data_IF_027562266932
#
_entry.id   IF_027562266932
#
_cell.length_a   1.000
_cell.length_b   1.000
_cell.length_c   1.000
_cell.angle_alpha   90.00
_cell.angle_beta   90.00
_cell.angle_gamma   90.00
#
_symmetry.space_group_name_H-M   'P 1'
#
loop_
_entity.id
_entity.type
_entity.pdbx_description
1 polymer ?
#
# COMPACT_ATOMS: atom_id res chain seq x y z
N UNK A 1 -26.36 16.05 -41.07
CA UNK A 1 -26.90 15.97 -40.35
C UNK A 1 -25.03 15.33 -39.61
N UNK A 2 -24.18 16.35 -38.93
CA UNK A 2 -22.87 16.34 -38.48
C UNK A 2 -23.03 15.38 -37.17
N UNK A 3 -22.35 14.26 -37.49
CA UNK A 3 -22.16 12.98 -36.30
C UNK A 3 -22.06 13.60 -35.11
N UNK A 4 -22.73 12.90 -33.92
CA UNK A 4 -22.17 13.08 -32.86
C UNK A 4 -20.79 12.05 -32.44
N UNK A 5 -19.99 12.86 -32.36
CA UNK A 5 -18.43 11.92 -32.38
C UNK A 5 -18.03 11.19 -30.81
N UNK A 6 -19.23 11.66 -29.95
CA UNK A 6 -19.44 10.92 -28.49
C UNK A 6 -20.65 10.04 -28.51
N UNK A 7 -19.84 9.22 -27.74
CA UNK A 7 -20.93 7.56 -27.27
C UNK A 7 -21.19 7.97 -25.65
N UNK A 8 -22.62 7.57 -25.45
CA UNK A 8 -22.52 7.64 -23.74
C UNK A 8 -22.91 5.89 -23.82
N UNK A 9 -22.08 5.44 -23.40
CA UNK A 9 -21.80 4.53 -22.31
C UNK A 9 -22.00 4.16 -20.77
N UNK A 10 -23.19 3.93 -20.44
CA UNK A 10 -23.57 3.53 -19.25
C UNK A 10 -23.08 2.60 -18.16
N UNK A 11 -23.74 2.55 -17.26
CA UNK A 11 -23.11 1.03 -16.27
C UNK A 11 -22.88 -0.39 -17.24
N UNK A 12 -24.35 -0.74 -17.29
CA UNK A 12 -24.73 -1.75 -17.80
C UNK A 12 -23.96 -1.44 -18.91
N UNK A 13 -23.91 -1.21 -20.23
CA UNK A 13 -22.63 -1.03 -21.01
C UNK A 13 -21.38 -1.91 -20.57
N UNK A 14 -20.90 -0.65 -19.57
CA UNK A 14 -19.27 -1.08 -19.52
C UNK A 14 -19.39 -2.78 -18.34
N UNK A 15 -20.71 -3.27 -17.68
CA UNK A 15 -20.55 -4.37 -17.06
C UNK A 15 -20.79 -6.01 -18.16
N UNK A 16 -21.07 -5.48 -19.28
CA UNK A 16 -21.51 -6.31 -20.43
C UNK A 16 -19.80 -6.37 -21.20
N UNK A 17 -19.33 -5.32 -21.01
CA UNK A 17 -17.90 -5.49 -21.71
C UNK A 17 -16.90 -6.40 -21.00
N UNK A 18 -17.35 -6.51 -19.48
CA UNK A 18 -16.54 -7.33 -18.66
C UNK A 18 -16.48 -9.03 -19.46
N UNK A 19 -17.44 -9.03 -19.90
CA UNK A 19 -17.80 -10.69 -20.44
C UNK A 19 -17.03 -11.53 -21.67
N UNK A 20 -16.35 -10.63 -21.91
CA UNK A 20 -14.80 -10.76 -22.34
C UNK A 20 -13.83 -10.99 -21.64
N UNK A 21 -13.72 -10.60 -20.61
CA UNK A 21 -12.52 -10.72 -20.06
C UNK A 21 -12.42 -12.20 -19.48
N UNK A 22 -11.41 -13.00 -18.76
CA UNK A 22 -11.18 -13.88 -18.39
C UNK A 22 -11.91 -14.98 -17.38
N UNK A 23 -12.35 -16.09 -17.70
CA UNK A 23 -12.73 -17.07 -16.85
C UNK A 23 -12.73 -16.44 -15.48
N UNK A 24 -11.39 -16.39 -15.03
CA UNK A 24 -11.06 -16.22 -13.57
C UNK A 24 -11.04 -14.61 -12.74
N UNK A 25 -11.57 -13.57 -13.98
CA UNK A 25 -11.61 -12.85 -13.64
C UNK A 25 -13.00 -11.82 -12.66
N UNK A 26 -12.64 -10.98 -11.45
CA UNK A 26 -13.86 -10.93 -10.87
C UNK A 26 -14.77 -10.00 -11.65
N UNK A 27 -15.88 -10.15 -11.70
CA UNK A 27 -16.74 -8.74 -12.60
C UNK A 27 -17.72 -8.22 -11.90
N UNK A 28 -17.67 -6.81 -12.03
CA UNK A 28 -18.55 -5.87 -11.03
C UNK A 28 -19.83 -6.59 -10.83
N UNK A 29 -20.45 -6.68 -11.82
CA UNK A 29 -22.39 -7.18 -12.04
C UNK A 29 -22.59 -8.89 -11.17
N UNK A 30 -21.16 -9.45 -10.56
CA UNK A 30 -21.28 -10.38 -9.86
C UNK A 30 -20.55 -10.07 -8.58
N UNK A 31 -20.36 -8.87 -8.22
CA UNK A 31 -20.13 -8.63 -7.10
C UNK A 31 -20.84 -8.80 -5.56
N UNK A 32 -20.16 -9.14 -4.00
CA UNK A 32 -20.82 -9.65 -3.31
C UNK A 32 -21.44 -8.51 -2.50
N UNK A 33 -20.93 -7.01 -2.90
CA UNK A 33 -22.16 -5.86 -2.95
C UNK A 33 -21.45 -5.32 -1.59
N UNK A 34 -21.67 -4.21 -1.14
CA UNK A 34 -21.65 -3.24 0.07
C UNK A 34 -21.83 -3.99 0.98
N UNK A 35 -21.11 -3.09 2.51
CA UNK A 35 -22.14 -3.68 3.71
C UNK A 35 -23.26 -2.46 4.18
N UNK A 36 -23.79 -1.59 3.34
CA UNK A 36 -24.61 -0.63 3.64
C UNK A 36 -25.23 -0.78 1.81
N UNK A 37 -26.66 -1.19 2.04
CA UNK A 37 -27.48 -0.71 0.39
C UNK A 37 -27.33 0.58 0.21
N UNK A 38 -26.72 0.97 -1.65
CA UNK A 38 -26.75 1.69 -2.08
C UNK A 38 -27.30 1.98 -3.20
N UNK A 39 -28.48 2.68 -3.67
CA UNK A 39 -28.61 2.78 -5.04
C UNK A 39 -27.21 2.41 -6.60
N UNK A 40 -27.45 1.74 -7.42
CA UNK A 40 -26.32 1.51 -8.56
C UNK A 40 -26.09 2.92 -8.86
N UNK A 41 -24.86 3.41 -9.69
CA UNK A 41 -24.78 4.98 -10.03
C UNK A 41 -24.87 3.92 -11.82
N UNK A 42 -25.62 5.03 -12.57
CA UNK A 42 -26.03 4.87 -13.67
C UNK A 42 -24.92 4.98 -14.90
N UNK A 43 -24.09 5.44 -14.41
CA UNK A 43 -22.68 5.30 -15.54
C UNK A 43 -21.48 4.77 -14.90
N UNK A 44 -21.20 4.44 -13.72
CA UNK A 44 -19.89 3.81 -13.16
C UNK A 44 -20.21 2.44 -12.47
N UNK A 45 -19.34 1.37 -12.75
CA UNK A 45 -19.59 0.17 -12.10
C UNK A 45 -19.06 0.09 -11.04
N UNK A 46 -19.60 -0.48 -9.96
CA UNK A 46 -19.39 -0.77 -8.45
C UNK A 46 -17.85 -0.67 -8.07
N UNK A 47 -16.81 -1.32 -8.84
CA UNK A 47 -15.50 -0.89 -8.74
C UNK A 47 -15.12 0.36 -8.94
N UNK A 48 -15.14 0.82 -10.14
CA UNK A 48 -15.34 2.56 -10.47
C UNK A 48 -15.60 3.43 -9.35
N UNK A 49 -16.55 3.04 -8.86
CA UNK A 49 -16.87 3.90 -8.15
C UNK A 49 -15.94 3.96 -6.51
N UNK A 50 -15.66 2.70 -6.48
CA UNK A 50 -14.56 2.42 -4.94
C UNK A 50 -13.17 3.07 -5.54
N UNK A 51 -12.89 3.12 -6.30
CA UNK A 51 -11.62 3.91 -6.67
C UNK A 51 -11.75 5.30 -6.68
N UNK A 52 -12.62 5.55 -7.01
CA UNK A 52 -13.16 7.20 -7.08
C UNK A 52 -13.26 7.45 -5.55
N UNK A 53 -14.29 6.73 -4.50
CA UNK A 53 -14.25 6.96 -3.42
C UNK A 53 -12.56 6.90 -2.31
N UNK A 54 -12.18 6.20 -2.81
CA UNK A 54 -10.41 5.71 -2.35
C UNK A 54 -9.77 6.96 -2.66
N UNK A 55 -9.68 7.14 -3.91
CA UNK A 55 -9.10 8.87 -4.04
C UNK A 55 -8.93 9.79 -3.61
N UNK A 56 -10.44 9.97 -2.78
CA UNK A 56 -11.23 11.08 -2.64
C UNK A 56 -10.78 11.00 -0.86
N UNK A 57 -10.40 10.33 -0.28
CA UNK A 57 -10.33 9.85 0.95
C UNK A 57 -9.12 10.84 1.56
N UNK A 58 -9.31 11.29 2.95
CA UNK A 58 -7.98 11.80 3.57
C UNK A 58 -6.75 10.85 3.94
N UNK A 59 -7.33 9.90 4.52
CA UNK A 59 -6.04 8.31 4.26
C UNK A 59 -5.19 8.72 3.05
N UNK A 60 -5.89 8.39 1.82
CA UNK A 60 -5.14 8.46 0.41
C UNK A 60 -4.18 9.42 0.81
N UNK A 61 -4.85 11.23 0.79
CA UNK A 61 -4.28 12.28 0.27
C UNK A 61 -3.00 12.05 1.12
N UNK A 62 -3.21 11.56 2.55
CA UNK A 62 -2.18 11.81 3.85
C UNK A 62 -0.64 11.00 3.23
N UNK A 63 -1.14 9.79 2.39
CA UNK A 63 -0.12 8.93 1.36
C UNK A 63 1.51 10.33 1.02
N UNK A 64 0.86 10.97 0.91
CA UNK A 64 1.74 12.29 -0.04
C UNK A 64 2.84 12.91 1.31
N UNK A 65 2.23 12.63 2.38
CA UNK A 65 3.31 12.84 3.58
C UNK A 65 3.50 11.64 4.49
N UNK A 66 4.01 10.60 4.04
CA UNK A 66 4.25 9.33 4.33
C UNK A 66 5.36 8.78 3.80
N UNK A 67 6.36 8.71 4.70
CA UNK A 67 7.51 8.27 3.81
C UNK A 67 7.08 6.36 3.44
N UNK A 68 8.15 6.04 2.78
CA UNK A 68 8.19 4.28 2.41
C UNK A 68 9.24 3.72 2.92
N UNK A 69 10.60 3.88 2.55
CA UNK A 69 11.64 3.09 3.25
C UNK A 69 12.41 3.96 3.78
N UNK A 70 12.89 5.19 3.12
CA UNK A 70 13.86 5.93 3.49
C UNK A 70 13.44 7.26 4.29
N UNK A 71 13.20 7.05 5.51
CA UNK A 71 13.49 8.29 6.29
C UNK A 71 13.91 9.80 5.34
N UNK A 72 13.87 10.04 5.03
CA UNK A 72 14.10 11.41 4.55
C UNK A 72 12.55 12.58 4.79
N UNK A 73 12.39 13.53 5.36
CA UNK A 73 10.98 14.62 5.18
C UNK A 73 11.77 15.60 4.17
N UNK A 74 12.70 15.85 4.44
CA UNK A 74 13.14 17.13 3.37
C UNK A 74 14.08 16.45 2.05
N UNK A 75 13.99 15.36 1.21
CA UNK A 75 14.55 14.81 0.35
C UNK A 75 13.88 15.03 -1.03
N UNK A 76 13.59 15.55 -1.69
CA UNK A 76 13.17 16.23 -3.04
C UNK A 76 13.19 14.30 -4.10
N UNK A 77 13.57 14.10 -3.80
CA UNK A 77 13.84 12.32 -4.84
C UNK A 77 13.31 11.29 -4.27
N UNK A 78 13.20 11.10 -2.71
CA UNK A 78 12.63 9.72 -2.04
C UNK A 78 11.09 9.50 -2.65
N UNK A 79 10.91 8.29 -2.72
CA UNK A 79 9.63 7.59 -2.77
C UNK A 79 9.09 7.62 -1.66
N UNK A 80 7.58 8.57 -1.70
CA UNK A 80 6.29 8.72 -0.60
C UNK A 80 5.64 7.59 -0.66
N UNK A 81 4.81 7.10 0.28
CA UNK A 81 3.70 5.77 0.43
C UNK A 81 2.99 6.24 -0.94
N UNK A 82 2.40 7.72 -1.17
CA UNK A 82 1.51 8.01 -2.81
C UNK A 82 2.79 7.35 -3.89
N UNK A 83 3.46 7.81 -3.88
CA UNK A 83 4.39 7.56 -5.19
C UNK A 83 4.74 5.66 -5.19
N UNK A 84 4.58 5.43 -4.54
CA UNK A 84 4.53 3.57 -4.32
C UNK A 84 3.05 3.35 -4.70
N UNK A 85 2.17 3.79 -4.05
CA UNK A 85 0.97 3.62 -4.57
C UNK A 85 0.93 3.65 -5.78
N UNK A 86 0.79 4.88 -6.37
CA UNK A 86 0.74 5.01 -7.93
C UNK A 86 1.75 4.07 -8.60
N UNK A 87 2.89 3.37 -8.32
CA UNK A 87 3.88 2.17 -8.92
C UNK A 87 3.31 1.26 -8.72
N UNK A 88 2.57 0.72 -7.28
CA UNK A 88 1.58 -0.30 -7.21
C UNK A 88 1.00 -0.82 -8.11
N UNK A 89 0.03 0.67 -8.36
CA UNK A 89 -1.31 0.82 -9.33
C UNK A 89 -1.14 0.37 -10.70
N UNK A 90 0.15 1.03 -11.02
CA UNK A 90 0.17 0.68 -12.36
C UNK A 90 0.99 -0.76 -13.29
N UNK A 91 1.63 -1.19 -11.88
CA UNK A 91 2.22 -2.63 -12.22
C UNK A 91 0.99 -3.87 -11.99
N UNK A 92 0.12 -3.68 -11.38
CA UNK A 92 -1.07 -4.21 -10.71
C UNK A 92 -1.80 -4.08 -12.25
N UNK A 93 -2.75 -3.25 -12.59
CA UNK A 93 -3.11 -2.69 -13.46
C UNK A 93 -2.70 -3.65 -14.82
N UNK A 94 -1.27 -3.62 -15.18
CA UNK A 94 -0.35 -3.81 -16.25
C UNK A 94 -0.58 -5.76 -16.21
N UNK A 95 -0.23 -6.18 -15.18
CA UNK A 95 -0.76 -7.81 -14.89
C UNK A 95 -2.08 -8.19 -15.05
N UNK A 96 -2.73 -7.60 -14.16
CA UNK A 96 -4.66 -7.51 -13.91
C UNK A 96 -5.41 -7.91 -16.22
N UNK A 97 -4.19 -6.58 -16.96
CA UNK A 97 -4.59 -6.75 -18.01
C UNK A 97 -3.88 -7.47 -18.86
N UNK A 98 -2.54 -8.00 -18.59
CA UNK A 98 -2.40 -8.73 -19.70
C UNK A 98 -2.93 -10.51 -19.27
N UNK A 99 -3.01 -10.55 -17.90
CA UNK A 99 -4.20 -12.03 -17.66
C UNK A 99 -5.63 -11.82 -18.20
N UNK A 100 -6.03 -10.45 -18.13
CA UNK A 100 -7.78 -10.34 -18.94
C UNK A 100 -8.30 -10.15 -17.80
N UNK A 101 -7.75 -9.74 -16.57
CA UNK A 101 -8.57 -9.77 -15.01
C UNK A 101 -9.28 -8.25 -15.09
N UNK A 102 -9.89 -8.06 -14.28
CA UNK A 102 -10.89 -6.52 -13.98
C UNK A 102 -9.51 -6.16 -13.98
N UNK A 103 -9.16 -4.93 -14.63
CA UNK A 103 -8.15 -3.76 -14.01
C UNK A 103 -8.69 -2.74 -13.34
N UNK A 104 -9.95 -2.25 -13.18
CA UNK A 104 -10.76 -1.51 -12.32
C UNK A 104 -10.64 -2.19 -11.00
N UNK A 105 -10.73 -3.42 -10.98
CA UNK A 105 -10.79 -3.84 -9.12
C UNK A 105 -9.68 -3.85 -8.72
N UNK A 106 -8.59 -4.29 -9.87
CA UNK A 106 -6.91 -4.31 -9.08
C UNK A 106 -6.30 -2.89 -8.75
N UNK A 107 -6.92 -2.37 -9.50
CA UNK A 107 -6.86 -0.12 -9.35
C UNK A 107 -7.28 0.13 -7.92
N UNK A 108 -8.43 0.16 -7.66
CA UNK A 108 -8.93 0.20 -6.76
C UNK A 108 -8.42 -0.43 -5.51
N UNK A 109 -8.07 -1.71 -5.80
CA UNK A 109 -7.31 -2.58 -4.48
C UNK A 109 -6.11 -1.80 -4.14
N UNK A 110 -5.37 -1.52 -5.00
CA UNK A 110 -3.85 -1.26 -4.94
C UNK A 110 -4.00 0.18 -4.70
N UNK A 111 -4.84 1.09 -4.66
CA UNK A 111 -4.89 2.74 -4.57
C UNK A 111 -5.44 2.48 -2.96
N UNK A 112 -6.03 1.41 -2.26
CA UNK A 112 -6.63 0.84 -0.80
C UNK A 112 -5.40 0.68 -0.44
N UNK A 113 -4.59 0.02 -0.82
CA UNK A 113 -3.58 -1.01 0.09
C UNK A 113 -2.72 -0.77 1.25
N UNK A 114 -2.42 1.15 0.83
CA UNK A 114 -1.23 1.49 1.61
C UNK A 114 -1.94 2.12 3.15
N UNK A 115 -3.16 2.44 2.88
CA UNK A 115 -4.00 3.86 3.52
C UNK A 115 -4.35 3.38 4.51
N UNK A 116 -3.82 2.47 5.14
CA UNK A 116 -4.07 1.55 6.63
C UNK A 116 -2.04 2.40 7.39
N UNK A 117 -1.47 2.71 6.70
CA UNK A 117 0.34 2.59 7.26
C UNK A 117 0.73 3.75 8.14
N UNK A 118 0.91 3.54 9.45
CA UNK A 118 1.52 4.20 10.14
C UNK A 118 2.21 5.36 9.90
N UNK A 119 2.60 6.67 10.65
CA UNK A 119 3.41 7.37 10.44
C UNK A 119 5.16 6.88 10.51
N UNK A 120 6.08 6.82 9.84
CA UNK A 120 7.38 6.22 9.86
C UNK A 120 7.29 4.86 8.68
N UNK A 121 6.28 4.35 8.50
CA UNK A 121 6.00 3.31 7.51
C UNK A 121 6.49 2.03 8.64
N UNK A 122 7.13 1.16 8.03
CA UNK A 122 6.90 -0.61 8.90
C UNK A 122 7.78 -0.18 10.42
N UNK A 123 8.58 1.08 10.74
CA UNK A 123 8.91 1.42 12.07
C UNK A 123 7.90 1.42 12.38
N UNK A 124 6.65 2.25 12.10
CA UNK A 124 5.64 3.03 12.99
C UNK A 124 4.46 1.57 13.51
N UNK A 125 4.49 0.74 12.73
CA UNK A 125 3.74 -0.54 12.84
C UNK A 125 4.27 -1.20 14.24
N UNK A 126 5.35 -1.12 14.13
CA UNK A 126 6.61 -2.47 15.56
C UNK A 126 5.83 -1.56 16.76
N UNK A 127 5.89 0.02 16.76
CA UNK A 127 5.44 0.98 17.49
C UNK A 127 4.15 0.58 18.62
N UNK A 128 3.07 0.01 17.48
CA UNK A 128 1.71 -0.11 18.31
C UNK A 128 1.82 -1.53 18.59
N UNK A 129 2.49 -2.53 18.71
CA UNK A 129 2.32 -3.98 19.08
C UNK A 129 1.71 -4.14 20.69
N UNK A 130 2.93 -2.97 21.37
CA UNK A 130 2.24 -3.45 22.75
C UNK A 130 0.78 -3.09 23.40
N UNK A 131 -0.08 -2.19 22.40
CA UNK A 131 -1.55 -1.67 22.87
C UNK A 131 -2.15 -2.56 21.98
N UNK A 132 -1.96 -3.50 20.79
CA UNK A 132 -2.91 -3.84 20.03
C UNK A 132 -2.59 -5.60 20.48
N UNK A 133 -3.65 -6.29 21.36
CA UNK A 133 -3.72 -7.54 21.36
C UNK A 133 -3.48 -8.43 20.38
N UNK A 134 -2.45 -8.96 19.81
CA UNK A 134 -1.91 -9.98 18.42
C UNK A 134 -1.49 -9.25 17.15
N UNK A 135 -0.88 -7.88 17.76
CA UNK A 135 -0.17 -7.03 16.85
C UNK A 135 -1.28 -6.35 16.27
N UNK A 136 -0.03 -5.25 15.70
CA UNK A 136 -1.06 -4.17 14.63
C UNK A 136 -0.69 -4.55 13.03
N UNK A 137 -1.34 -4.18 12.09
CA UNK A 137 -0.77 -4.25 11.03
C UNK A 137 -1.92 -3.23 9.98
N UNK A 138 -0.98 -2.70 9.47
CA UNK A 138 -1.47 -1.54 8.14
C UNK A 138 -2.67 -2.12 7.41
N UNK A 139 -2.85 -3.38 7.19
CA UNK A 139 -3.85 -4.07 6.30
C UNK A 139 -5.11 -4.03 6.47
N UNK A 140 -5.05 -4.48 7.94
CA UNK A 140 -6.05 -4.18 9.02
C UNK A 140 -6.86 -3.07 9.03
N UNK A 141 -6.04 -1.87 9.58
CA UNK A 141 -5.63 -0.37 10.11
C UNK A 141 -6.59 0.33 8.94
N UNK A 142 -6.18 -0.49 7.11
CA UNK A 142 -6.76 0.05 5.88
C UNK A 142 -8.29 0.08 5.94
N UNK A 143 -8.53 -1.67 6.19
CA UNK A 143 -10.04 -2.04 6.42
C UNK A 143 -10.75 -1.06 7.18
N UNK A 144 -9.63 -1.02 8.27
CA UNK A 144 -11.00 0.16 9.73
C UNK A 144 -10.97 1.15 9.08
N UNK A 145 -9.73 1.82 8.27
CA UNK A 145 -10.34 3.24 7.58
C UNK A 145 -11.37 3.53 6.57
N UNK A 146 -11.54 2.57 5.67
CA UNK A 146 -12.39 2.42 4.58
C UNK A 146 -13.74 1.85 5.08
N UNK A 147 -14.11 1.63 6.21
CA UNK A 147 -15.30 1.17 6.81
C UNK A 147 -15.43 1.67 7.82
N UNK A 148 -14.83 2.13 8.80
CA UNK A 148 -15.54 2.55 10.15
C UNK A 148 -15.08 4.13 9.91
N UNK A 149 -13.85 4.34 9.83
CA UNK A 149 -13.43 5.94 9.91
C UNK A 149 -13.70 6.97 9.10
N UNK A 150 -13.97 6.34 8.01
CA UNK A 150 -14.18 7.45 6.69
C UNK A 150 -15.35 7.03 5.85
N UNK A 151 -16.00 5.65 6.31
CA UNK A 151 -17.03 5.51 5.38
C UNK A 151 -17.61 5.03 4.35
N UNK A 152 -16.54 4.37 3.95
CA UNK A 152 -16.44 4.88 2.37
C UNK A 152 -17.72 4.13 1.92
N UNK A 153 -17.82 2.75 2.44
CA UNK A 153 -18.85 1.79 2.22
C UNK A 153 -18.52 0.81 1.07
N UNK A 154 -17.38 0.85 0.39
CA UNK A 154 -16.58 -0.02 -0.09
C UNK A 154 -17.22 -1.47 -1.05
N UNK A 155 -17.06 -2.14 -1.75
CA UNK A 155 -17.55 -2.89 -1.97
C UNK A 155 -16.66 -4.60 -1.57
N UNK A 156 -17.01 -5.90 -1.23
CA UNK A 156 -16.39 -6.58 -0.22
C UNK A 156 -15.10 -7.14 -0.76
N UNK A 157 -15.09 -7.08 -2.41
CA UNK A 157 -13.97 -8.09 -3.01
C UNK A 157 -12.43 -6.64 -2.87
N UNK A 158 -13.13 -5.59 -2.73
CA UNK A 158 -11.80 -4.33 -2.49
C UNK A 158 -11.19 -4.43 -1.55
N UNK A 159 -12.75 -4.38 -0.33
CA UNK A 159 -12.17 -4.44 1.11
C UNK A 159 -10.87 -5.93 1.05
N UNK A 160 -11.38 -6.96 1.13
CA UNK A 160 -10.75 -8.10 0.69
C UNK A 160 -9.20 -7.96 0.37
N UNK A 161 -9.29 -7.59 -0.55
CA UNK A 161 -8.03 -6.87 -1.45
C UNK A 161 -6.92 -6.51 -0.87
N UNK A 162 -7.66 -5.27 -0.03
CA UNK A 162 -6.82 -4.41 1.03
C UNK A 162 -6.70 -5.29 2.62
N UNK A 163 -7.15 -6.03 2.85
CA UNK A 163 -7.02 -6.78 3.89
C UNK A 163 -5.76 -7.83 3.79
N UNK A 164 -5.78 -8.44 2.58
CA UNK A 164 -5.14 -9.21 2.07
C UNK A 164 -4.26 -8.91 0.97
N UNK A 165 -3.53 -8.25 0.44
CA UNK A 165 -2.54 -8.22 -0.01
C UNK A 165 -0.98 -8.36 0.56
N UNK A 166 -1.31 -8.37 1.57
CA UNK A 166 0.37 -8.20 2.38
C UNK A 166 0.63 -10.23 2.00
N UNK A 167 2.09 -10.40 1.99
CA UNK A 167 2.24 -11.80 2.23
C UNK A 167 2.67 -12.56 3.25
N UNK A 168 2.17 -11.17 4.43
CA UNK A 168 2.12 -12.06 5.64
C UNK A 168 0.86 -12.87 5.93
N UNK A 169 0.16 -12.11 5.19
CA UNK A 169 -1.49 -12.81 5.68
C UNK A 169 -2.13 -13.75 4.81
N UNK A 170 -2.33 -14.82 5.81
CA UNK A 170 -3.12 -16.37 4.92
C UNK A 170 -4.70 -16.45 5.65
N UNK A 171 -5.49 -16.62 4.65
CA UNK A 171 -5.55 -16.69 3.54
C UNK A 171 -5.16 -15.53 2.55
N UNK A 172 -4.92 -15.42 1.16
CA UNK A 172 -4.74 -14.22 0.69
C UNK A 172 -6.13 -13.76 -0.22
N UNK A 173 -6.09 -12.76 -0.57
CA UNK A 173 -6.94 -12.42 -1.07
C UNK A 173 -8.15 -13.33 -2.13
N UNK A 174 -9.29 -13.01 -2.44
CA UNK A 174 -10.30 -14.44 -2.72
C UNK A 174 -9.73 -13.83 -4.38
N UNK A 175 -9.55 -12.85 -4.72
CA UNK A 175 -9.67 -12.11 -6.09
C UNK A 175 -8.95 -13.17 -6.73
N UNK A 176 -8.16 -12.50 -7.78
CA UNK A 176 -6.79 -12.94 -8.78
C UNK A 176 -6.34 -11.22 -8.79
N UNK A 177 -7.31 -10.44 -8.92
CA UNK A 177 -6.96 -8.66 -9.32
C UNK A 177 -6.25 -8.97 -7.64
N UNK A 178 -6.70 -9.14 -6.24
CA UNK A 178 -5.95 -9.02 -5.36
C UNK A 178 -5.14 -9.40 -5.40
N UNK A 179 -4.70 -11.16 -5.80
CA UNK A 179 -3.39 -11.46 -6.16
C UNK A 179 -2.60 -10.61 -6.83
N UNK A 180 -3.04 -9.88 -8.08
CA UNK A 180 -2.17 -9.18 -8.91
C UNK A 180 -1.31 -7.92 -8.32
N UNK A 181 -2.39 -7.68 -6.91
CA UNK A 181 -1.48 -6.70 -6.14
C UNK A 181 -0.90 -6.77 -4.69
N UNK A 182 -0.74 -7.75 -4.61
CA UNK A 182 0.55 -8.66 -4.09
C UNK A 182 1.86 -8.90 -4.61
N UNK A 183 1.13 -9.04 -5.55
CA UNK A 183 2.82 -8.94 -6.52
C UNK A 183 3.55 -7.98 -6.56
N UNK A 184 2.07 -6.84 -7.26
CA UNK A 184 2.61 -5.63 -7.73
C UNK A 184 3.23 -4.58 -6.77
N UNK A 185 3.00 -4.96 -5.33
CA UNK A 185 3.31 -4.50 -4.37
C UNK A 185 5.05 -4.78 -4.19
N UNK A 186 5.15 -6.16 -3.86
CA UNK A 186 6.53 -6.48 -3.88
C UNK A 186 7.17 -6.13 -5.13
N UNK A 187 7.09 -6.27 -6.50
CA UNK A 187 7.41 -5.80 -7.17
C UNK A 187 8.15 -4.28 -7.70
N UNK A 188 7.03 -3.26 -6.85
CA UNK A 188 7.42 -1.37 -6.47
C UNK A 188 8.43 -1.52 -6.10
N UNK A 189 8.46 -1.95 -4.50
CA UNK A 189 9.04 -1.97 -3.49
C UNK A 189 10.54 -2.46 -3.43
N UNK A 190 10.43 -3.45 -4.24
CA UNK A 190 11.74 -3.99 -4.97
C UNK A 190 12.72 -3.57 -5.74
N UNK A 191 12.10 -3.13 -6.62
CA UNK A 191 12.75 -2.28 -8.16
C UNK A 191 12.82 -0.57 -7.81
N UNK A 192 11.98 0.11 -7.13
CA UNK A 192 12.36 1.61 -6.27
C UNK A 192 13.59 1.20 -5.43
N UNK A 193 12.99 0.37 -4.18
CA UNK A 193 14.42 0.82 -3.07
C UNK A 193 15.66 0.00 -3.73
N UNK A 194 15.80 -0.62 -4.39
CA UNK A 194 17.32 -1.05 -5.21
C UNK A 194 17.86 -0.13 -6.15
N UNK A 195 16.95 0.31 -6.72
CA UNK A 195 17.61 1.85 -7.84
C UNK A 195 17.79 2.85 -6.31
N UNK A 196 16.96 3.11 -5.40
CA UNK A 196 17.62 4.32 -4.64
C UNK A 196 18.38 4.10 -4.40
N UNK A 197 18.67 3.06 -3.45
CA UNK A 197 19.93 2.42 -2.69
C UNK A 197 21.25 2.49 -3.71
N UNK A 198 20.89 2.31 -4.37
CA UNK A 198 22.24 2.54 -5.87
C UNK A 198 22.43 4.06 -6.43
N UNK A 199 21.28 4.66 -6.16
CA UNK A 199 21.20 6.34 -6.16
C UNK A 199 22.19 7.12 -5.35
N UNK A 200 21.61 6.61 -4.36
CA UNK A 200 22.02 6.95 -2.82
C UNK A 200 23.43 6.37 -2.44
N UNK A 201 23.94 5.53 -3.29
CA UNK A 201 25.31 5.22 -2.91
C UNK A 201 25.46 4.15 -1.61
N UNK A 202 24.64 3.64 -1.76
CA UNK A 202 24.46 2.51 -0.31
C UNK A 202 24.67 0.93 -0.92
N UNK A 203 24.35 1.20 -2.01
CA UNK A 203 24.49 -0.18 -2.71
C UNK A 203 25.11 -0.22 -4.33
N UNK A 204 26.18 -0.95 -5.05
CA UNK A 204 26.51 -0.74 -6.06
C UNK A 204 25.82 -1.42 -6.58
N UNK A 205 25.13 -1.43 -7.77
CA UNK A 205 24.78 -2.00 -8.90
C UNK A 205 25.30 -3.58 -8.84
N UNK A 206 26.77 -3.76 -8.92
CA UNK A 206 27.01 -5.04 -8.08
C UNK A 206 27.06 -5.99 -7.56
N UNK A 207 26.43 -5.06 -6.31
CA UNK A 207 26.31 -5.77 -4.98
C UNK A 207 24.63 -6.59 -5.16
N UNK A 208 23.91 -6.56 -5.90
CA UNK A 208 22.62 -7.54 -5.83
C UNK A 208 22.60 -8.67 -6.01
N UNK A 209 22.34 -9.48 -5.87
CA UNK A 209 22.47 -10.98 -5.89
C UNK A 209 22.30 -11.42 -7.14
N UNK A 210 23.67 -12.03 -7.73
CA UNK A 210 23.46 -12.52 -9.14
C UNK A 210 22.87 -13.16 -9.70
N UNK A 211 21.68 -14.08 -8.89
CA UNK A 211 20.46 -14.72 -9.93
C UNK A 211 19.82 -13.51 -10.03
N UNK A 212 19.20 -12.35 -8.94
CA UNK A 212 18.35 -11.62 -9.54
C UNK A 212 18.81 -10.69 -10.34
N UNK A 213 20.32 -10.22 -10.53
CA UNK A 213 20.54 -9.04 -11.76
C UNK A 213 20.14 -10.45 -13.15
N UNK A 214 20.98 -11.59 -13.26
CA UNK A 214 20.99 -12.31 -14.37
C UNK A 214 19.22 -12.20 -14.67
N UNK A 215 18.12 -12.60 -13.44
CA UNK A 215 16.53 -12.95 -14.01
C UNK A 215 16.25 -11.52 -14.00
N UNK A 216 16.87 -10.37 -13.83
CA UNK A 216 15.20 -9.60 -13.55
C UNK A 216 16.28 -8.34 -14.29
N UNK A 217 17.30 -8.31 -14.58
CA UNK A 217 18.25 -7.19 -14.67
C UNK A 217 18.75 -5.71 -13.45
N UNK A 218 18.76 -4.66 -14.82
CA UNK A 218 19.34 -3.52 -13.59
C UNK A 218 18.26 -3.10 -12.67
N UNK A 219 17.89 -2.93 -11.69
CA UNK A 219 17.03 -1.70 -11.18
C UNK A 219 17.12 -0.62 -11.51
N UNK A 220 14.98 -0.96 -11.57
CA UNK A 220 14.58 0.56 -12.32
C UNK A 220 13.38 -0.45 -13.32
N UNK A 221 13.44 0.27 -13.93
CA UNK A 221 12.21 0.02 -15.23
C UNK A 221 12.42 -1.58 -15.95
N UNK A 222 13.92 -1.70 -16.47
CA UNK A 222 13.89 -3.39 -16.59
C UNK A 222 13.79 -4.54 -15.58
N UNK A 223 14.33 -4.19 -14.68
CA UNK A 223 13.22 -5.27 -13.15
C UNK A 223 12.23 -5.37 -13.64
N UNK A 224 11.36 -4.21 -13.55
CA UNK A 224 10.09 -4.11 -13.46
C UNK A 224 9.48 -4.84 -14.47
N UNK A 225 9.50 -4.59 -15.65
CA UNK A 225 9.28 -5.23 -16.57
C UNK A 225 9.43 -6.66 -16.50
N UNK A 226 10.39 -7.53 -16.53
CA UNK A 226 11.12 -8.75 -16.28
C UNK A 226 10.33 -9.37 -14.91
N UNK A 227 9.95 -8.62 -14.04
CA UNK A 227 9.41 -9.14 -12.94
C UNK A 227 7.59 -9.32 -13.46
N UNK A 228 6.88 -8.33 -13.74
CA UNK A 228 5.75 -8.48 -14.50
C UNK A 228 5.48 -9.74 -15.39
N UNK A 229 6.67 -9.90 -16.69
CA UNK A 229 6.73 -10.56 -17.17
C UNK A 229 6.51 -11.95 -16.64
N UNK A 230 7.37 -12.39 -15.45
CA UNK A 230 7.44 -13.41 -15.10
C UNK A 230 6.48 -14.10 -13.92
N UNK A 231 5.80 -12.96 -13.95
CA UNK A 231 4.43 -13.25 -13.30
C UNK A 231 3.28 -13.19 -14.51
N UNK A 232 3.17 -12.74 -15.61
CA UNK A 232 2.14 -12.75 -16.11
C UNK A 232 2.62 -14.81 -16.99
N UNK A 233 3.75 -14.75 -17.50
CA UNK A 233 4.02 -16.14 -18.00
C UNK A 233 3.44 -17.15 -17.05
N UNK A 234 4.35 -17.21 -15.41
CA UNK A 234 3.92 -18.17 -14.68
C UNK A 234 2.40 -18.58 -14.13
N UNK A 235 1.25 -17.34 -14.76
CA UNK A 235 0.07 -17.17 -14.28
C UNK A 235 -0.47 -18.03 -15.47
N UNK A 236 -0.08 -17.74 -16.69
CA UNK A 236 -0.19 -18.76 -18.01
C UNK A 236 -0.32 -19.73 -17.99
N UNK A 237 1.03 -20.27 -17.35
CA UNK A 237 1.25 -22.00 -17.40
C UNK A 237 0.44 -22.26 -16.11
N UNK A 238 0.06 -22.12 -14.80
CA UNK A 238 -0.32 -22.26 -14.27
C UNK A 238 -1.74 -22.60 -14.29
N UNK A 239 -2.61 -21.75 -15.22
CA UNK A 239 -3.66 -21.83 -15.97
C UNK A 239 -4.86 -21.43 -14.92
N UNK A 240 -4.57 -20.86 -13.29
CA UNK A 240 -5.97 -20.81 -12.72
C UNK A 240 -5.52 -19.73 -11.27
N UNK A 241 -4.35 -19.34 -11.33
CA UNK A 241 -3.99 -18.64 -10.41
C UNK A 241 -2.62 -17.23 -10.64
N UNK A 242 -2.95 -16.25 -10.07
CA UNK A 242 -1.68 -15.58 -10.24
C UNK A 242 -0.51 -16.09 -9.19
N UNK A 243 0.56 -16.38 -10.04
CA UNK A 243 1.86 -16.97 -10.21
C UNK A 243 2.67 -16.05 -10.63
N UNK A 244 4.11 -16.40 -9.66
CA UNK A 244 5.29 -15.64 -10.72
C UNK A 244 6.51 -17.62 -11.08
N UNK A 245 6.70 -17.66 -12.01
CA UNK A 245 7.31 -18.19 -12.69
C UNK A 245 8.52 -18.78 -11.23
N UNK A 246 8.72 -20.73 -11.08
CA UNK A 246 9.29 -20.78 -9.86
C UNK A 246 10.38 -20.55 -9.22
N UNK A 247 10.93 -19.97 -10.98
CA UNK A 247 13.08 -19.28 -11.28
C UNK A 247 12.72 -18.05 -10.99
N UNK A 248 12.12 -17.32 -11.11
CA UNK A 248 12.20 -16.00 -10.78
C UNK A 248 11.51 -15.54 -9.57
N UNK A 249 10.74 -16.50 -8.94
CA UNK A 249 10.15 -16.74 -7.69
C UNK A 249 11.57 -16.58 -6.61
N UNK A 250 12.18 -16.98 -6.71
CA UNK A 250 13.55 -17.58 -6.27
C UNK A 250 14.33 -16.16 -6.03
N UNK A 251 14.36 -15.78 -7.02
CA UNK A 251 15.39 -14.93 -7.61
C UNK A 251 14.83 -13.69 -6.54
N UNK A 252 13.20 -13.59 -6.63
CA UNK A 252 12.79 -12.67 -5.88
C UNK A 252 12.88 -12.68 -4.61
N UNK A 253 12.87 -13.69 -4.05
CA UNK A 253 13.01 -13.96 -2.65
C UNK A 253 14.44 -13.64 -2.07
N UNK A 254 15.68 -14.29 -2.96
CA UNK A 254 17.15 -13.85 -3.02
C UNK A 254 17.19 -12.63 -2.66
N UNK A 255 16.63 -11.70 -3.61
CA UNK A 255 16.67 -10.27 -3.83
C UNK A 255 16.01 -9.20 -2.39
N UNK A 256 14.55 -10.30 -2.34
CA UNK A 256 13.94 -9.22 -1.10
C UNK A 256 15.04 -9.75 0.33
N UNK A 257 15.31 -10.71 0.47
CA UNK A 257 16.24 -11.30 1.69
C UNK A 257 17.75 -10.49 1.68
N UNK A 258 17.95 -10.14 0.38
CA UNK A 258 19.77 -9.22 0.08
C UNK A 258 19.06 -7.92 0.78
N UNK A 259 18.14 -7.21 0.53
CA UNK A 259 17.56 -5.69 0.64
C UNK A 259 17.50 -5.92 2.17
N UNK A 260 16.46 -6.80 2.50
CA UNK A 260 16.42 -6.66 3.87
C UNK A 260 17.44 -6.72 4.98
N UNK A 261 18.76 -7.05 4.51
CA UNK A 261 19.77 -7.17 5.34
C UNK A 261 20.76 -5.98 4.73
N UNK A 262 20.66 -5.42 3.62
CA UNK A 262 21.80 -4.59 3.43
C UNK A 262 21.05 -3.08 3.39
N UNK A 263 19.87 -3.12 3.26
CA UNK A 263 19.00 -1.50 3.08
C UNK A 263 18.19 -1.35 4.63
N UNK A 264 17.47 -2.54 4.98
CA UNK A 264 16.27 -1.96 5.75
C UNK A 264 16.56 -2.02 7.16
N UNK A 265 17.58 -3.34 7.44
CA UNK A 265 18.18 -3.56 9.17
C UNK A 265 19.55 -2.75 9.08
N UNK A 266 19.82 -1.47 8.08
CA UNK A 266 21.77 -1.09 8.09
C UNK A 266 21.95 -0.28 9.79
N UNK A 267 22.93 -0.16 10.27
CA UNK A 267 23.05 0.60 11.52
C UNK A 267 22.50 1.97 11.31
N UNK A 268 22.67 2.65 10.45
CA UNK A 268 21.82 3.86 10.40
C UNK A 268 20.91 4.00 10.26
N UNK A 269 19.76 3.06 10.18
CA UNK A 269 18.40 2.72 10.52
C UNK A 269 17.96 2.40 11.80
N UNK A 270 18.76 2.05 12.92
CA UNK A 270 18.66 1.65 14.00
C UNK A 270 18.48 3.00 15.13
N UNK A 271 18.91 3.92 15.06
CA UNK A 271 19.40 4.94 15.46
C UNK A 271 17.73 5.63 15.46
N UNK A 272 17.56 5.90 14.06
CA UNK A 272 15.99 6.65 13.45
C UNK A 272 14.74 5.97 14.06
N UNK A 273 15.29 4.57 14.22
CA UNK A 273 14.18 3.74 14.46
C UNK A 273 13.64 3.29 15.80
N UNK A 274 14.77 3.88 16.51
CA UNK A 274 14.51 4.04 18.07
C UNK A 274 13.27 5.39 18.52
N UNK A 275 14.16 6.35 17.47
CA UNK A 275 13.74 7.51 17.65
C UNK A 275 11.93 7.75 17.21
N UNK A 276 11.52 7.21 15.82
CA UNK A 276 10.17 7.37 15.50
C UNK A 276 9.55 6.70 16.31
N UNK A 277 9.62 5.02 16.99
CA UNK A 277 8.85 4.35 18.25
C UNK A 277 8.60 5.34 19.02
N UNK A 278 9.66 6.04 19.96
CA UNK A 278 9.73 6.54 21.10
C UNK A 278 8.98 7.93 21.24
N UNK A 279 8.19 8.31 19.83
CA UNK A 279 7.50 9.15 19.22
C UNK A 279 6.01 8.84 19.05
N UNK A 280 6.15 7.69 18.40
CA UNK A 280 4.78 6.95 18.51
C UNK A 280 4.17 6.62 20.02
N UNK A 281 4.96 6.22 21.11
CA UNK A 281 4.28 5.45 21.79
C UNK A 281 3.97 6.50 23.02
N UNK A 282 4.93 7.60 23.22
CA UNK A 282 4.56 8.99 23.50
C UNK A 282 3.43 9.87 23.29
N UNK A 283 3.23 9.42 21.84
CA UNK A 283 1.82 10.30 21.02
C UNK A 283 0.52 9.14 21.77
N UNK A 284 1.08 8.15 21.79
CA UNK A 284 -0.26 7.04 22.08
C UNK A 284 -0.41 7.26 24.03
N UNK A 285 0.03 7.34 24.48
CA UNK A 285 0.56 7.02 26.08
C UNK A 285 -0.48 8.67 26.57
N UNK A 286 0.02 9.38 25.60
CA UNK A 286 -0.68 10.60 26.27
C UNK A 286 -2.11 10.92 25.73
N UNK A 287 -2.49 10.44 24.42
CA UNK A 287 -3.55 10.19 24.34
C UNK A 287 -4.69 9.62 25.04
N UNK A 288 -4.01 8.23 25.49
CA UNK A 288 -4.23 7.55 26.48
C UNK A 288 -4.91 7.81 27.81
N UNK A 289 -4.33 8.93 27.91
CA UNK A 289 -4.25 9.70 29.17
C UNK A 289 -5.44 10.95 29.19
N UNK A 290 -5.58 11.24 28.32
CA UNK A 290 -6.24 12.60 27.48
C UNK A 290 -6.93 12.49 26.16
N UNK A 291 -7.97 11.10 26.91
CA UNK A 291 -9.02 11.16 25.54
C UNK A 291 -9.43 12.10 25.05
N UNK A 292 -9.86 13.25 25.62
CA UNK A 292 -10.50 14.62 24.99
C UNK A 292 -9.71 14.92 23.81
N UNK A 293 -8.38 14.48 23.24
CA UNK A 293 -7.41 15.84 22.81
C UNK A 293 -7.95 14.52 21.24
N UNK A 294 -8.74 13.44 21.90
CA UNK A 294 -9.12 12.52 19.87
C UNK A 294 -9.60 13.42 19.22
N UNK A 295 -9.40 14.11 18.17
CA UNK A 295 -10.48 14.44 17.34
C UNK A 295 -11.62 13.54 16.78
N UNK A 296 -12.42 14.40 17.08
CA UNK A 296 -13.72 14.06 16.10
C UNK A 296 -14.12 12.99 15.24
N UNK A 297 -13.27 12.92 14.39
CA UNK A 297 -13.49 12.09 12.93
C UNK A 297 -12.87 10.56 13.43
N UNK A 298 -12.10 10.22 14.40
CA UNK A 298 -11.30 9.54 14.86
C UNK A 298 -11.90 8.83 16.35
N UNK A 299 -13.31 9.20 17.02
CA UNK A 299 -14.19 8.88 18.04
C UNK A 299 -14.86 8.19 17.61
N UNK A 300 -14.56 7.14 17.31
CA UNK A 300 -15.68 5.27 17.41
C UNK A 300 -16.10 4.93 18.42
N UNK A 301 -17.60 5.54 19.14
CA UNK A 301 -18.11 4.80 20.50
C UNK A 301 -18.47 3.51 20.60
N UNK A 302 -18.56 2.74 19.68
CA UNK A 302 -18.22 1.18 19.76
C UNK A 302 -17.10 0.44 20.33
N UNK A 303 -15.74 1.28 19.93
CA UNK A 303 -14.82 0.80 19.57
C UNK A 303 -13.72 1.16 21.43
N UNK A 304 -13.33 0.25 21.57
CA UNK A 304 -12.03 0.62 23.19
C UNK A 304 -11.24 1.96 22.73
N UNK A 305 -11.11 2.50 24.14
CA UNK A 305 -10.12 3.53 23.83
C UNK A 305 -8.74 3.66 23.37
N UNK A 306 -8.37 2.56 23.49
CA UNK A 306 -6.74 2.00 23.45
C UNK A 306 -6.89 2.44 21.46
N UNK A 307 -8.28 1.49 20.93
CA UNK A 307 -8.36 1.54 19.26
C UNK A 307 -8.44 2.99 18.85
N UNK A 308 -9.52 3.91 19.75
CA UNK A 308 -9.37 5.13 18.98
C UNK A 308 -8.06 5.80 18.94
N UNK A 309 -6.97 5.91 20.22
CA UNK A 309 -5.99 6.29 20.13
C UNK A 309 -4.91 5.77 19.06
N UNK A 310 -4.52 4.86 18.74
CA UNK A 310 -4.45 4.02 17.84
C UNK A 310 -4.90 4.35 16.10
N UNK A 311 -5.84 4.65 16.17
CA UNK A 311 -6.97 5.23 15.01
C UNK A 311 -6.42 6.58 14.71
N UNK A 312 -5.79 7.36 15.84
CA UNK A 312 -5.71 8.64 15.92
C UNK A 312 -3.82 8.54 15.34
N UNK A 313 -3.39 8.23 15.82
CA UNK A 313 -2.06 8.06 16.10
C UNK A 313 -1.36 7.36 14.68
N UNK A 314 -2.43 6.28 14.42
CA UNK A 314 -1.34 6.03 12.92
C UNK A 314 -2.30 6.60 11.48
N UNK A 315 -3.35 7.34 12.11
CA UNK A 315 -3.92 8.51 11.37
C UNK A 315 -3.13 9.49 10.27
N UNK A 316 -1.92 10.12 11.57
CA UNK A 316 -1.02 10.91 11.52
C UNK A 316 -0.24 10.98 10.24
N UNK A 317 0.20 11.78 9.61
CA UNK A 317 1.77 12.03 8.65
C UNK A 317 2.93 12.15 9.58
N UNK A 318 4.06 11.82 8.79
CA UNK A 318 5.12 11.96 9.54
C UNK A 318 5.67 13.13 10.51
N UNK A 319 5.48 14.50 9.72
CA UNK A 319 5.82 15.57 9.66
C UNK A 319 4.59 16.26 11.20
N UNK A 320 3.67 15.48 11.32
CA UNK A 320 2.57 15.69 11.76
C UNK A 320 3.04 15.10 13.25
N UNK A 321 3.09 13.97 13.21
CA UNK A 321 3.52 13.25 14.19
C UNK A 321 4.58 13.85 14.87
N UNK A 322 5.82 14.10 14.43
CA UNK A 322 6.85 15.06 15.04
C UNK A 322 6.79 16.37 15.18
N UNK A 323 5.74 17.33 15.01
CA UNK A 323 5.56 18.67 15.69
C UNK A 323 4.71 18.51 16.63
N UNK A 324 3.57 17.20 16.77
CA UNK A 324 2.71 17.04 17.94
C UNK A 324 3.94 16.82 18.77
N UNK A 325 4.65 15.64 19.07
CA UNK A 325 5.57 15.02 20.30
C UNK A 325 6.15 16.19 20.28
N UNK A 326 7.05 17.11 19.45
CA UNK A 326 7.84 17.99 20.16
C UNK A 326 6.87 19.17 20.99
N UNK A 327 5.47 19.52 20.49
CA UNK A 327 5.04 20.45 21.07
C UNK A 327 4.59 20.09 22.45
N UNK A 328 4.10 18.89 22.23
CA UNK A 328 3.13 18.07 23.34
C UNK A 328 4.35 17.85 24.54
N UNK A 329 5.88 17.77 23.99
CA UNK A 329 6.36 17.27 25.50
C UNK A 329 8.01 18.13 25.42
N UNK A 330 8.45 19.56 24.83
CA UNK A 330 9.15 20.70 24.78
C UNK A 330 10.41 19.78 24.32
N UNK A 331 10.13 18.85 23.23
CA UNK A 331 11.54 17.71 22.57
C UNK A 331 11.51 18.42 21.44
N UNK A 332 12.87 17.95 20.77
CA UNK A 332 13.90 18.04 19.39
C UNK A 332 13.40 16.97 18.53
N UNK A 333 12.68 16.12 18.38
CA UNK A 333 12.83 15.19 17.54
C UNK A 333 12.44 15.16 16.13
N UNK A 334 11.54 16.19 15.63
CA UNK A 334 12.12 16.72 14.50
C UNK A 334 13.28 17.21 13.80
N UNK A 335 14.03 17.81 14.64
CA UNK A 335 15.41 18.22 14.29
C UNK A 335 16.27 16.97 14.42
N UNK A 336 15.59 15.88 15.58
CA UNK A 336 16.94 14.72 15.38
C UNK A 336 16.60 13.89 14.41
N UNK A 337 15.37 13.82 13.48
CA UNK A 337 15.39 13.01 12.69
C UNK A 337 15.62 13.30 11.27
N UNK A 338 17.35 12.70 11.34
CA UNK A 338 17.48 13.19 9.89
C UNK A 338 17.58 11.85 9.01
N UNK A 339 17.54 12.42 7.75
CA UNK A 339 17.83 11.47 7.10
C UNK A 339 18.29 10.77 6.74
N UNK A 340 18.53 9.34 6.37
CA UNK A 340 18.62 8.04 6.45
C UNK A 340 19.83 8.18 5.33
N UNK A 341 20.06 8.79 4.33
CA UNK A 341 20.94 8.60 2.98
C UNK A 341 21.56 10.37 2.87
N UNK A 342 22.69 10.78 3.66
CA UNK A 342 23.35 11.74 3.05
C UNK A 342 23.83 11.71 1.99
N UNK A 343 23.45 13.25 1.89
CA UNK A 343 23.64 13.36 0.10
C UNK A 343 25.45 12.97 0.20
N UNK A 344 25.77 12.59 -0.38
CA UNK A 344 27.75 12.45 -1.29
C UNK A 344 27.48 13.38 -2.12
#
# INVERSE_FOLDING_TARGET
MAGAGFRSTDRAAREREEEALAPAATRAAATRGRAVAEPEDPLRTAFERDRDRILHAKAFRRLKHKTQVFLNPDGDHFVTRLTHTLQVTQVARAIARALGLNETLAEAIALGHDVGHSPFGHIGEDAFDPYVPGGWHHAAQGVRIVEVLEHLNLTWEVRDGIRAHSWKITPPPATREGECVRYADRIAYLSHDALDAVRAGVLRAGDLPARAREVFGEPGSAMVGAMVDAVVEGSLADGGAVVMAPGPLAAMHELRAFMFRRVYMSETAAGQKQLAVDVIRRLVDHHLAHPELIPATYRDTAADPVTQVVDHVSGMTDRFALAAHDRLFGDDAAARMTPLLRRG
#
